data_IF_875797250991
#
_entry.id   IF_875797250991
#
_cell.length_a   1.000
_cell.length_b   1.000
_cell.length_c   1.000
_cell.angle_alpha   90.00
_cell.angle_beta   90.00
_cell.angle_gamma   90.00
#
_symmetry.space_group_name_H-M   'P 1'
#
loop_
_entity.id
_entity.type
_entity.pdbx_description
1 polymer ?
#
# COMPACT_ATOMS: atom_id res chain seq x y z
N UNK A 1 -14.68 -25.66 34.86
CA UNK A 1 -15.29 -25.77 33.71
C UNK A 1 -15.33 -24.51 32.50
N UNK A 2 -14.30 -24.38 31.77
CA UNK A 2 -13.38 -23.34 31.41
C UNK A 2 -14.69 -23.49 29.90
N UNK A 3 -15.97 -22.29 29.61
CA UNK A 3 -16.57 -22.82 28.75
C UNK A 3 -16.01 -21.81 27.49
N UNK A 4 -16.23 -23.23 26.12
CA UNK A 4 -15.90 -23.01 24.97
C UNK A 4 -16.26 -21.67 24.62
N UNK A 5 -15.29 -20.71 24.09
CA UNK A 5 -16.30 -19.52 23.39
C UNK A 5 -16.91 -19.44 22.43
N UNK A 6 -17.91 -19.24 21.88
CA UNK A 6 -18.96 -19.32 21.50
C UNK A 6 -18.30 -18.74 20.25
N UNK A 7 -18.82 -19.18 18.53
CA UNK A 7 -18.42 -18.61 17.45
C UNK A 7 -18.43 -16.88 17.52
N UNK A 8 -19.29 -16.30 18.42
CA UNK A 8 -19.27 -15.14 18.27
C UNK A 8 -18.44 -14.47 18.80
N UNK A 9 -17.79 -14.89 19.85
CA UNK A 9 -16.76 -14.55 21.07
C UNK A 9 -15.56 -14.75 19.80
N UNK A 10 -15.00 -15.99 19.38
CA UNK A 10 -13.47 -15.92 18.64
C UNK A 10 -13.77 -14.90 17.04
N UNK A 11 -14.68 -14.76 16.95
CA UNK A 11 -14.73 -13.37 15.50
C UNK A 11 -14.86 -11.99 16.64
N UNK A 12 -14.99 -11.93 17.77
CA UNK A 12 -14.78 -10.41 18.05
C UNK A 12 -13.05 -10.49 18.95
N UNK A 13 -12.44 -11.80 19.14
CA UNK A 13 -11.66 -12.09 18.93
C UNK A 13 -10.47 -11.37 17.59
N UNK A 14 -10.55 -12.28 16.59
CA UNK A 14 -10.04 -12.07 15.62
C UNK A 14 -10.18 -10.28 14.84
N UNK A 15 -11.16 -10.16 15.59
CA UNK A 15 -11.69 -8.84 14.82
C UNK A 15 -11.01 -8.01 15.67
N UNK A 16 -10.69 -7.64 16.81
CA UNK A 16 -9.74 -7.02 17.39
C UNK A 16 -8.21 -6.84 16.86
N UNK A 17 -8.02 -8.47 17.05
CA UNK A 17 -5.89 -8.27 15.94
C UNK A 17 -6.34 -8.26 14.97
N UNK A 18 -7.74 -8.11 14.26
CA UNK A 18 -7.31 -7.37 12.45
C UNK A 18 -7.33 -6.08 13.09
N UNK A 19 -8.21 -5.59 13.19
CA UNK A 19 -8.16 -3.71 13.49
C UNK A 19 -6.80 -3.30 14.01
N UNK A 20 -6.54 -4.01 14.97
CA UNK A 20 -4.86 -3.60 15.69
C UNK A 20 -4.00 -3.88 14.60
N UNK A 21 -4.30 -4.61 13.75
CA UNK A 21 -3.06 -4.58 12.48
C UNK A 21 -3.48 -3.87 11.40
N UNK A 22 -4.97 -3.47 11.19
CA UNK A 22 -4.95 -2.58 9.88
C UNK A 22 -4.24 -1.48 10.40
N UNK A 23 -4.66 -0.95 11.52
CA UNK A 23 -4.14 0.10 12.03
C UNK A 23 -2.51 0.44 11.76
N UNK A 24 -1.86 -0.37 12.59
CA UNK A 24 -0.01 -0.61 12.26
C UNK A 24 0.22 -0.29 10.58
N UNK A 25 -0.73 -1.16 10.00
CA UNK A 25 -0.28 -1.63 8.54
C UNK A 25 -0.68 0.60 7.86
N UNK A 26 -1.41 0.76 7.84
CA UNK A 26 -2.10 1.91 7.63
C UNK A 26 -0.95 2.94 8.33
N UNK A 27 -0.26 3.17 9.45
CA UNK A 27 0.18 4.02 10.09
C UNK A 27 1.63 3.47 9.88
N UNK A 28 2.07 2.60 8.91
CA UNK A 28 3.26 2.17 7.99
C UNK A 28 3.20 2.59 6.75
N UNK A 29 2.46 2.65 6.21
CA UNK A 29 1.97 3.29 4.70
C UNK A 29 1.84 4.67 4.63
N UNK A 30 1.80 5.45 5.63
CA UNK A 30 1.25 6.67 5.51
C UNK A 30 2.08 7.18 6.29
N UNK A 31 3.15 6.85 6.98
CA UNK A 31 4.13 7.48 7.98
C UNK A 31 5.42 6.84 7.56
N UNK A 32 5.61 5.40 7.77
CA UNK A 32 6.74 5.02 7.99
C UNK A 32 7.51 4.83 7.08
N UNK A 33 6.72 3.84 5.66
CA UNK A 33 7.52 3.48 4.57
C UNK A 33 8.00 5.05 3.40
N UNK A 34 7.41 6.58 3.69
CA UNK A 34 7.16 7.87 3.11
C UNK A 34 8.78 8.33 4.11
N UNK A 35 8.99 8.26 5.25
CA UNK A 35 10.37 8.43 5.71
C UNK A 35 11.32 7.51 5.78
N UNK A 36 11.80 6.50 4.93
CA UNK A 36 12.35 5.77 5.08
C UNK A 36 12.51 5.68 3.52
N UNK A 37 14.17 5.44 3.40
CA UNK A 37 14.83 5.31 1.98
C UNK A 37 15.62 4.54 1.88
N UNK A 38 16.27 3.90 0.60
CA UNK A 38 17.17 3.00 0.05
C UNK A 38 16.55 1.47 0.90
N UNK A 39 17.24 0.30 1.23
CA UNK A 39 17.36 -0.56 2.00
C UNK A 39 16.46 -0.40 3.18
N UNK A 40 16.34 0.40 3.87
CA UNK A 40 15.04 0.61 4.60
C UNK A 40 14.35 0.58 4.68
N UNK A 41 13.35 1.42 3.54
CA UNK A 41 12.36 1.35 2.72
C UNK A 41 12.20 0.36 2.33
N UNK A 42 12.98 -0.93 1.39
CA UNK A 42 12.62 -2.32 0.95
C UNK A 42 12.23 -3.44 2.46
N UNK A 43 13.06 -2.87 3.16
CA UNK A 43 12.58 -4.12 4.29
C UNK A 43 11.17 -3.22 4.86
N UNK A 44 10.99 -2.27 4.92
CA UNK A 44 9.79 -1.68 5.46
C UNK A 44 8.62 -1.91 5.02
N UNK A 45 8.98 -2.03 3.48
CA UNK A 45 8.00 -2.30 2.37
C UNK A 45 7.71 -3.86 2.48
N UNK A 46 8.60 -4.81 2.88
CA UNK A 46 8.20 -6.28 3.17
C UNK A 46 7.98 -6.73 4.44
N UNK A 47 8.00 -6.49 5.51
CA UNK A 47 7.23 -6.06 6.65
C UNK A 47 5.52 -5.74 5.92
N UNK A 48 5.68 -4.76 5.87
CA UNK A 48 3.86 -4.68 5.84
C UNK A 48 3.48 -5.31 4.94
N UNK A 49 3.70 -6.05 3.88
CA UNK A 49 3.59 -6.84 2.91
C UNK A 49 2.88 -8.28 3.80
N UNK A 50 4.16 -8.55 4.69
CA UNK A 50 3.50 -9.88 5.36
C UNK A 50 2.46 -9.77 6.89
N UNK A 51 2.55 -8.67 7.04
CA UNK A 51 1.50 -8.28 7.80
C UNK A 51 -0.05 -8.13 6.72
N UNK A 52 0.15 -7.71 5.35
CA UNK A 52 -1.18 -7.79 5.13
C UNK A 52 -1.56 -9.04 5.35
N UNK A 53 -0.27 -10.46 4.97
CA UNK A 53 -0.86 -11.15 4.30
C UNK A 53 -1.27 -12.36 5.62
N UNK A 54 -0.81 -11.62 6.61
CA UNK A 54 -1.74 -11.76 8.09
C UNK A 54 -3.09 -11.38 8.19
N UNK A 55 -2.91 -10.26 7.90
CA UNK A 55 -4.58 -9.43 7.81
C UNK A 55 -5.48 -10.13 7.06
N UNK A 56 -5.11 -11.08 5.65
CA UNK A 56 -5.81 -11.75 5.19
C UNK A 56 -6.11 -13.26 5.44
N UNK A 57 -5.16 -13.65 6.52
CA UNK A 57 -5.69 -14.92 7.24
C UNK A 57 -6.65 -14.57 8.46
N UNK A 58 -6.42 -13.58 8.90
CA UNK A 58 -7.23 -13.00 9.88
C UNK A 58 -8.93 -12.92 9.06
N UNK A 59 -8.81 -12.82 8.35
CA UNK A 59 -10.01 -12.22 7.49
C UNK A 59 -10.58 -13.68 7.68
N UNK A 60 -10.20 -14.08 6.37
CA UNK A 60 -10.32 -15.97 6.55
C UNK A 60 -10.65 -16.87 7.61
N UNK A 61 -10.35 -16.35 9.06
CA UNK A 61 -10.60 -17.26 10.26
C UNK A 61 -12.08 -16.57 10.56
N UNK A 62 -11.92 -15.65 10.46
CA UNK A 62 -13.56 -14.53 10.61
C UNK A 62 -14.48 -14.86 10.21
N UNK A 63 -14.32 -15.51 8.16
CA UNK A 63 -15.26 -16.09 7.61
C UNK A 63 -15.78 -17.36 8.02
N UNK A 64 -14.62 -18.28 8.38
CA UNK A 64 -15.03 -19.80 8.72
C UNK A 64 -16.28 -19.39 9.95
N UNK A 65 -15.55 -18.88 10.87
CA UNK A 65 -16.46 -18.46 12.52
C UNK A 65 -17.63 -18.28 12.09
N UNK A 66 -17.80 -16.82 11.13
CA UNK A 66 -19.27 -16.64 10.53
C UNK A 66 -20.16 -17.76 10.19
N UNK A 67 -19.81 -18.71 9.52
CA UNK A 67 -20.26 -19.70 9.13
C UNK A 67 -20.55 -20.71 9.56
N UNK A 68 -19.99 -21.10 11.13
CA UNK A 68 -20.18 -21.19 12.37
C UNK A 68 -21.64 -21.11 13.38
N UNK A 69 -22.09 -19.62 13.05
CA UNK A 69 -22.71 -18.53 13.33
C UNK A 69 -24.17 -18.74 13.30
N UNK A 70 -25.10 -18.82 14.47
CA UNK A 70 -26.33 -18.88 14.00
C UNK A 70 -27.14 -17.39 12.91
N UNK A 71 -28.24 -18.15 12.03
CA UNK A 71 -28.31 -17.00 11.27
C UNK A 71 -28.77 -15.45 12.16
N UNK A 72 -29.25 -15.27 13.26
CA UNK A 72 -30.15 -14.05 13.83
C UNK A 72 -28.84 -12.50 13.84
N UNK A 73 -27.64 -13.23 14.01
CA UNK A 73 -26.31 -12.21 14.23
C UNK A 73 -24.98 -12.68 12.58
N UNK A 74 -25.59 -13.71 12.15
CA UNK A 74 -24.55 -13.96 10.85
C UNK A 74 -24.53 -12.63 9.68
N UNK A 75 -25.58 -12.15 9.53
CA UNK A 75 -25.92 -11.32 8.62
C UNK A 75 -25.03 -9.61 8.90
N UNK A 76 -25.03 -9.35 10.34
CA UNK A 76 -24.10 -8.52 10.55
C UNK A 76 -23.06 -8.29 10.67
N UNK A 77 -22.42 -9.55 10.85
CA UNK A 77 -21.30 -10.11 11.03
C UNK A 77 -20.59 -10.24 9.75
N UNK A 78 -21.28 -10.88 8.49
CA UNK A 78 -21.10 -10.68 6.91
C UNK A 78 -20.67 -8.95 6.77
N UNK A 79 -21.26 -8.39 7.08
CA UNK A 79 -21.56 -7.10 6.64
C UNK A 79 -20.41 -6.65 6.95
N UNK A 80 -19.61 -6.84 8.04
CA UNK A 80 -18.32 -6.13 8.82
C UNK A 80 -17.74 -6.71 7.61
N UNK A 81 -17.23 -7.86 7.62
CA UNK A 81 -16.25 -8.51 6.45
C UNK A 81 -15.96 -8.00 5.56
N UNK A 82 -17.04 -7.94 4.63
CA UNK A 82 -17.36 -7.46 3.45
C UNK A 82 -16.54 -6.08 3.65
N UNK A 83 -16.61 -5.42 4.43
CA UNK A 83 -16.16 -4.13 4.75
C UNK A 83 -14.85 -3.60 4.91
N UNK A 84 -13.98 -4.73 5.72
CA UNK A 84 -12.97 -5.31 6.11
C UNK A 84 -12.13 -5.50 4.80
N UNK A 85 -12.58 -6.15 4.16
CA UNK A 85 -12.15 -7.03 2.60
C UNK A 85 -12.12 -6.04 2.12
N UNK A 86 -12.75 -5.29 1.95
CA UNK A 86 -12.52 -3.56 0.94
C UNK A 86 -11.47 -2.96 1.56
N UNK A 87 -11.63 -2.48 2.57
CA UNK A 87 -10.65 -1.47 3.37
C UNK A 87 -8.98 -2.42 3.74
N UNK A 88 -9.31 -3.26 3.42
CA UNK A 88 -7.83 -4.23 3.35
C UNK A 88 -7.19 -4.33 1.78
N UNK A 89 -8.00 -4.20 0.88
CA UNK A 89 -8.14 -4.13 -0.85
C UNK A 89 -7.25 -2.83 -0.82
N UNK A 90 -8.26 -1.68 -0.46
CA UNK A 90 -7.66 -0.19 -0.63
C UNK A 90 -6.27 -0.19 0.11
N UNK A 91 -5.65 -0.47 1.22
CA UNK A 91 -4.46 -0.53 2.42
C UNK A 91 -3.48 -1.29 1.19
N UNK A 92 -3.79 -2.28 0.44
CA UNK A 92 -2.72 -3.18 -0.83
C UNK A 92 -2.91 -2.04 -1.94
N UNK A 93 -3.83 -1.36 -2.05
CA UNK A 93 -3.30 -0.19 -3.12
C UNK A 93 -2.42 1.11 -2.46
N UNK A 94 -3.05 1.50 -1.32
CA UNK A 94 -1.65 2.16 -0.53
C UNK A 94 -0.94 2.20 -0.57
N UNK A 95 -0.15 0.87 -0.28
CA UNK A 95 0.87 0.10 -0.13
C UNK A 95 2.01 0.35 -1.68
N UNK A 96 0.82 -0.15 -2.09
CA UNK A 96 2.10 -0.16 -3.84
C UNK A 96 2.12 1.12 -4.40
N UNK A 97 1.32 2.50 -3.87
CA UNK A 97 1.13 3.92 -4.26
C UNK A 97 2.83 4.43 -3.24
N UNK A 98 2.62 3.81 -2.14
CA UNK A 98 3.75 4.22 -1.09
C UNK A 98 5.15 3.66 -1.69
N UNK A 99 5.06 2.67 -1.87
CA UNK A 99 6.54 2.08 -2.45
C UNK A 99 6.87 2.42 -3.66
N UNK A 100 6.23 2.59 -4.95
CA UNK A 100 6.60 3.23 -5.94
C UNK A 100 6.51 4.07 -5.76
N UNK A 101 5.65 5.48 -5.21
CA UNK A 101 4.96 6.72 -5.76
C UNK A 101 6.30 7.73 -4.99
N UNK A 102 6.86 8.04 -3.81
CA UNK A 102 7.58 8.44 -3.83
C UNK A 102 9.33 8.65 -4.05
N UNK A 103 9.71 7.07 -5.08
CA UNK A 103 10.81 7.73 -6.32
C UNK A 103 10.53 8.67 -7.68
N UNK A 104 8.91 8.74 -7.71
CA UNK A 104 8.53 9.74 -8.68
C UNK A 104 8.40 11.27 -8.72
N UNK A 105 7.81 11.41 -7.03
CA UNK A 105 8.04 13.28 -6.56
C UNK A 105 9.23 13.41 -6.19
N UNK A 106 9.98 12.49 -5.71
CA UNK A 106 11.43 13.08 -6.01
C UNK A 106 12.13 12.94 -6.95
N UNK A 107 12.04 12.32 -8.15
CA UNK A 107 12.35 12.71 -9.33
C UNK A 107 11.60 13.53 -9.95
N UNK A 108 11.03 14.30 -10.02
CA UNK A 108 10.11 15.16 -10.89
C UNK A 108 10.63 16.76 -9.50
N UNK A 109 10.71 16.62 -9.03
CA UNK A 109 11.81 17.44 -7.51
C UNK A 109 12.73 17.70 -7.57
N UNK A 110 13.30 16.79 -7.84
CA UNK A 110 15.11 16.46 -8.46
C UNK A 110 15.37 16.28 -9.72
N UNK A 111 14.12 16.32 -10.98
CA UNK A 111 14.52 16.28 -12.28
C UNK A 111 14.66 18.19 -12.91
N UNK A 112 14.04 19.22 -12.13
CA UNK A 112 14.32 21.03 -12.52
C UNK A 112 15.19 21.46 -12.00
N UNK A 113 15.89 20.82 -10.82
CA UNK A 113 17.37 21.90 -10.66
C UNK A 113 18.71 20.95 -10.88
N UNK A 114 18.55 20.50 -12.09
CA UNK A 114 20.11 20.35 -12.61
C UNK A 114 20.40 21.16 -13.82
N UNK A 115 19.94 22.46 -13.68
CA UNK A 115 20.81 23.43 -14.41
C UNK A 115 22.00 23.10 -13.99
N UNK A 116 23.04 22.65 -15.24
CA UNK A 116 24.38 23.20 -15.91
C UNK A 116 24.87 21.58 -15.14
N UNK A 117 25.60 20.45 -15.60
CA UNK A 117 26.78 20.38 -16.25
C UNK A 117 26.56 19.25 -17.62
N UNK A 118 27.64 20.12 -18.56
CA UNK A 118 27.98 19.54 -19.41
C UNK A 118 28.98 18.76 -20.03
N UNK A 119 28.31 16.93 -20.34
CA UNK A 119 29.28 16.12 -20.63
C UNK A 119 28.74 14.60 -20.47
N UNK A 120 27.62 14.58 -21.92
CA UNK A 120 27.59 13.42 -22.63
C UNK A 120 26.86 13.56 -23.64
N UNK A 121 27.68 13.69 -24.52
CA UNK A 121 27.52 13.35 -25.80
C UNK A 121 26.75 12.37 -26.40
N UNK A 122 25.95 12.16 -27.23
CA UNK A 122 24.88 11.60 -27.79
C UNK A 122 23.44 12.32 -27.14
N UNK A 123 22.91 12.99 -28.42
CA UNK A 123 22.34 12.20 -30.08
C UNK A 123 21.86 13.25 -30.57
N UNK A 124 21.85 14.28 -31.41
CA UNK A 124 21.26 14.43 -33.07
C UNK A 124 19.80 14.98 -32.49
N UNK A 125 19.85 16.30 -32.24
CA UNK A 125 18.16 16.83 -32.41
C UNK A 125 18.85 18.57 -32.77
N UNK A 126 20.15 18.88 -33.04
CA UNK A 126 20.35 20.40 -32.98
C UNK A 126 21.05 20.86 -34.18
N UNK A 127 21.01 20.22 -35.48
CA UNK A 127 21.37 20.63 -36.39
C UNK A 127 19.69 21.45 -37.59
N UNK A 128 18.81 20.87 -37.33
CA UNK A 128 17.38 21.24 -37.70
C UNK A 128 17.14 22.70 -37.52
N UNK A 129 17.61 23.13 -36.83
CA UNK A 129 17.25 24.51 -36.11
C UNK A 129 18.30 25.89 -36.99
N UNK A 130 19.44 25.39 -37.52
CA UNK A 130 20.68 26.36 -37.94
C UNK A 130 20.20 26.34 -39.55
N UNK A 131 20.25 25.78 -40.29
CA UNK A 131 19.42 25.70 -41.41
C UNK A 131 18.32 26.65 -42.21
N UNK A 132 17.34 26.31 -40.68
CA UNK A 132 15.92 27.54 -41.24
C UNK A 132 16.41 29.04 -40.98
N UNK A 133 17.50 29.85 -40.15
CA UNK A 133 17.85 31.17 -40.30
C UNK A 133 18.54 31.72 -41.55
N UNK A 134 18.86 30.88 -42.56
CA UNK A 134 19.76 31.06 -44.17
C UNK A 134 18.63 30.72 -44.86
N UNK A 135 17.32 30.90 -45.16
CA UNK A 135 16.55 30.61 -46.02
C UNK A 135 15.06 31.66 -46.46
N UNK A 136 15.50 32.60 -45.68
CA UNK A 136 15.29 33.80 -45.54
C UNK A 136 16.03 35.47 -45.70
N UNK A 137 16.40 35.45 -46.66
CA UNK A 137 16.93 36.99 -47.38
C UNK A 137 16.62 36.58 -49.04
#
# INVERSE_FOLDING_TARGET
MASVPGGSDLFESYEQDYVALAKDISKAIHSAIPAASGDAKKQQVKAVQRQMEEAEEILGQMEIEVFNIPSTVRTRLQSRLRSYRTDLGQLKQSLKQAAFGYDKDRRELLGDQGGLSPNAEFDNTSMDQRTRLLAGT
#
